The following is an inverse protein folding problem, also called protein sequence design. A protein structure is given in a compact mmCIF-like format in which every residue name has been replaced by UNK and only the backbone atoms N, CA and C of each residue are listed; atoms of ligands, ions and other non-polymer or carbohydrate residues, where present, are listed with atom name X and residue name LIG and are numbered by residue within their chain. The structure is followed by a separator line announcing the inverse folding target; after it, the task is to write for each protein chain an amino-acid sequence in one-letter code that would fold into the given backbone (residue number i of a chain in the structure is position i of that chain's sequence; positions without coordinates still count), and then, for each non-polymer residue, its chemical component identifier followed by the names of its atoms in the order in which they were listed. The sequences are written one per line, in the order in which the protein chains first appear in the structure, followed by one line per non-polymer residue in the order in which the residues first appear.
data_IF_109545789070
#
_entry.id   IF_109545789070
#
_cell.length_a   1.000
_cell.length_b   1.000
_cell.length_c   1.000
_cell.angle_alpha   90.00
_cell.angle_beta   90.00
_cell.angle_gamma   90.00
#
_symmetry.space_group_name_H-M   'P 1'
#
loop_
_entity.id
_entity.type
_entity.pdbx_description
1 polymer ?
#
# COMPACT_ATOMS: atom_id res chain seq x y z
N UNK A 1 -2.55 -22.26 -15.23
CA UNK A 1 -3.62 -23.44 -14.43
C UNK A 1 -3.52 -22.34 -13.30
N UNK A 2 -3.30 -20.89 -12.56
CA UNK A 2 -3.75 -19.93 -11.88
C UNK A 2 -4.99 -19.18 -12.50
N UNK A 3 -5.07 -18.79 -13.51
CA UNK A 3 -6.50 -18.41 -14.27
C UNK A 3 -8.08 -19.01 -14.36
N UNK A 4 -7.81 -20.38 -14.45
CA UNK A 4 -8.79 -21.19 -14.12
C UNK A 4 -9.57 -21.36 -13.19
N UNK A 5 -8.52 -21.02 -11.98
CA UNK A 5 -9.44 -20.91 -10.53
C UNK A 5 -10.23 -19.96 -10.39
N UNK A 6 -9.99 -18.61 -11.14
CA UNK A 6 -10.85 -17.09 -11.16
C UNK A 6 -12.26 -17.68 -12.12
N UNK A 7 -12.11 -18.36 -13.07
CA UNK A 7 -13.37 -18.64 -13.46
C UNK A 7 -14.37 -19.08 -13.20
N UNK A 8 -14.33 -19.85 -11.69
CA UNK A 8 -15.35 -20.17 -10.68
C UNK A 8 -16.53 -19.56 -10.25
N UNK A 9 -17.64 -19.28 -10.70
CA UNK A 9 -18.36 -18.07 -10.56
C UNK A 9 -18.06 -18.01 -8.55
N UNK A 10 -18.12 -18.53 -7.94
CA UNK A 10 -17.85 -18.43 -6.53
C UNK A 10 -16.39 -18.35 -6.30
N UNK A 11 -16.06 -18.22 -7.05
CA UNK A 11 -14.63 -17.40 -6.23
C UNK A 11 -14.05 -16.22 -6.85
N UNK A 12 -14.61 -16.27 -8.05
CA UNK A 12 -14.79 -14.74 -8.66
C UNK A 12 -15.65 -13.53 -7.61
N UNK A 13 -16.67 -13.95 -7.13
CA UNK A 13 -17.62 -13.05 -6.40
C UNK A 13 -16.86 -12.92 -5.46
N UNK A 14 -16.55 -14.09 -4.65
CA UNK A 14 -15.68 -13.75 -3.34
C UNK A 14 -14.47 -13.18 -3.84
N UNK A 15 -13.83 -12.79 -4.62
CA UNK A 15 -12.49 -12.08 -4.65
C UNK A 15 -12.81 -10.73 -5.11
N UNK A 16 -13.88 -10.12 -5.86
CA UNK A 16 -14.33 -9.24 -5.99
C UNK A 16 -15.19 -8.41 -4.49
N UNK A 17 -15.69 -9.21 -4.07
CA UNK A 17 -16.35 -8.93 -2.62
C UNK A 17 -15.34 -8.19 -1.63
N UNK A 18 -14.05 -8.79 -2.01
CA UNK A 18 -12.88 -8.68 -1.28
C UNK A 18 -12.39 -7.61 -1.52
N UNK A 19 -12.36 -7.51 -2.93
CA UNK A 19 -11.22 -6.52 -3.10
C UNK A 19 -11.97 -5.06 -2.96
N UNK A 20 -13.67 -4.59 -2.96
CA UNK A 20 -14.32 -3.85 -2.71
C UNK A 20 -14.42 -3.77 -1.23
N UNK A 21 -14.66 -4.24 -0.27
CA UNK A 21 -14.67 -4.42 1.04
C UNK A 21 -13.22 -3.94 1.49
N UNK A 22 -11.96 -4.61 1.41
CA UNK A 22 -10.42 -3.60 1.23
C UNK A 22 -10.52 -2.79 0.90
N UNK A 23 -11.13 -2.77 -0.29
CA UNK A 23 -10.55 -1.02 -0.80
C UNK A 23 -11.77 0.25 -0.08
N UNK A 24 -12.80 -0.27 0.00
CA UNK A 24 -13.65 0.82 1.46
C UNK A 24 -12.86 1.13 2.21
N UNK A 25 -12.35 -0.04 2.91
CA UNK A 25 -11.47 0.24 4.21
C UNK A 25 -10.64 1.08 4.09
N UNK A 26 -10.25 0.51 3.19
CA UNK A 26 -8.37 1.61 2.95
C UNK A 26 -8.92 3.11 2.63
N UNK A 27 -9.99 3.35 1.92
CA UNK A 27 -9.84 4.81 1.51
C UNK A 27 -10.65 5.24 2.92
N UNK A 28 -11.78 4.10 3.69
CA UNK A 28 -12.25 5.26 4.96
C UNK A 28 -10.85 5.21 5.86
N UNK A 29 -9.82 4.57 6.10
CA UNK A 29 -9.00 4.92 6.77
C UNK A 29 -8.38 6.37 6.87
N UNK A 30 -8.57 6.81 5.10
CA UNK A 30 -7.69 7.42 4.59
C UNK A 30 -8.53 8.78 4.99
N UNK A 31 -9.87 8.92 4.77
CA UNK A 31 -10.81 9.93 4.97
C UNK A 31 -10.81 9.86 6.66
N UNK A 32 -10.41 9.63 7.24
CA UNK A 32 -10.17 9.56 8.86
C UNK A 32 -8.94 10.51 9.15
N UNK A 33 -8.10 10.08 8.81
CA UNK A 33 -6.71 10.69 8.49
C UNK A 33 -6.71 11.96 8.17
N UNK A 34 -7.75 12.30 6.93
CA UNK A 34 -7.77 13.79 6.25
C UNK A 34 -8.39 14.50 7.20
N UNK A 35 -9.05 14.23 8.16
CA UNK A 35 -9.36 14.74 9.14
C UNK A 35 -9.05 15.44 10.23
N UNK A 36 -7.58 15.44 9.81
CA UNK A 36 -6.39 15.95 11.01
C UNK A 36 -5.05 15.93 10.16
N UNK A 37 -4.88 15.47 9.30
CA UNK A 37 -3.69 15.56 8.87
C UNK A 37 -4.29 16.30 7.39
N UNK A 38 -3.17 17.69 6.44
CA UNK A 38 -3.23 18.00 5.22
C UNK A 38 -3.65 16.91 4.07
N UNK A 39 -4.25 17.02 3.04
CA UNK A 39 -4.76 16.50 2.33
C UNK A 39 -3.45 15.56 1.07
N UNK A 40 -2.42 16.43 1.09
CA UNK A 40 -1.15 16.25 0.42
C UNK A 40 -0.72 15.32 1.45
N UNK A 41 -0.21 15.45 2.35
CA UNK A 41 0.58 14.20 3.50
C UNK A 41 0.30 13.38 3.92
N UNK A 42 -1.53 13.25 3.94
CA UNK A 42 -2.26 11.87 3.91
C UNK A 42 -1.90 10.99 2.63
N UNK A 43 -2.35 11.61 1.74
CA UNK A 43 -1.92 10.91 0.33
C UNK A 43 -0.35 10.41 0.53
N UNK A 44 0.38 11.35 0.18
CA UNK A 44 1.70 10.71 0.43
C UNK A 44 1.86 9.65 0.96
N UNK A 45 1.55 10.07 2.63
CA UNK A 45 2.02 8.50 3.19
C UNK A 45 0.73 7.04 3.13
N UNK A 46 -0.30 7.43 2.72
CA UNK A 46 -0.92 6.95 2.51
C UNK A 46 -0.56 5.59 1.04
N UNK A 47 -0.08 6.39 0.35
CA UNK A 47 0.30 5.82 -1.17
C UNK A 47 2.24 5.46 -0.86
N UNK A 48 2.50 5.72 0.30
CA UNK A 48 4.16 5.50 0.33
C UNK A 48 3.85 4.41 1.46
N UNK A 49 2.94 3.96 2.60
CA UNK A 49 2.80 2.81 2.95
C UNK A 49 2.61 1.37 2.01
N UNK A 50 1.44 1.71 1.47
CA UNK A 50 1.11 0.71 0.27
C UNK A 50 2.83 0.59 -0.53
N UNK A 51 3.56 1.49 -0.93
CA UNK A 51 4.89 0.83 -1.69
C UNK A 51 5.27 0.22 -0.68
N UNK A 52 5.71 0.27 -0.02
CA UNK A 52 6.64 0.05 1.04
C UNK A 52 6.22 -1.57 1.57
N UNK A 53 5.00 -1.71 1.72
CA UNK A 53 4.52 -2.72 1.95
C UNK A 53 4.46 -3.79 0.84
N UNK A 54 4.48 -3.83 -0.51
CA UNK A 54 4.36 -4.31 -1.58
C UNK A 54 5.63 -4.89 -2.03
N UNK A 55 6.74 -3.43 -1.63
CA UNK A 55 8.62 -3.79 -1.63
C UNK A 55 8.78 -5.37 -0.78
N UNK A 56 8.08 -4.73 0.68
CA UNK A 56 8.84 -5.61 1.39
C UNK A 56 7.78 -6.71 1.48
N UNK A 57 6.78 -7.22 0.91
CA UNK A 57 6.10 -8.29 0.16
C UNK A 57 7.08 -9.14 -0.39
N UNK A 58 7.16 -8.35 -1.62
CA UNK A 58 7.71 -8.43 -2.91
C UNK A 58 9.24 -9.34 -2.22
N UNK A 59 10.44 -8.47 -1.26
CA UNK A 59 11.35 -9.22 -1.17
C UNK A 59 11.39 -10.98 0.18
N UNK A 60 10.43 -10.29 0.49
CA UNK A 60 10.10 -11.79 1.98
C UNK A 60 9.31 -12.54 1.04
N UNK A 61 8.20 -12.85 0.30
CA UNK A 61 7.67 -14.05 -0.49
C UNK A 61 8.08 -14.12 -1.67
N UNK A 62 8.35 -13.30 -2.30
CA UNK A 62 8.59 -13.27 -4.19
C UNK A 62 10.48 -13.90 -4.20
N UNK A 63 10.96 -13.25 -3.01
CA UNK A 63 12.80 -13.37 -2.81
C UNK A 63 13.31 -12.41 -3.75
N UNK A 64 12.27 -11.51 -4.22
CA UNK A 64 12.74 -10.23 -5.39
C UNK A 64 14.14 -10.05 -4.97
N UNK A 65 15.42 -9.65 -6.28
CA UNK A 65 16.78 -9.18 -5.61
C UNK A 65 16.71 -8.11 -5.22
N UNK A 66 17.37 -7.88 -3.44
CA UNK A 66 17.38 -7.18 -2.83
C UNK A 66 18.36 -6.08 -3.59
N UNK A 67 18.77 -5.07 -4.24
CA UNK A 67 19.92 -4.08 -4.26
C UNK A 67 20.00 -3.44 -3.34
N UNK A 68 21.50 -2.24 -3.17
CA UNK A 68 21.98 -1.54 -2.53
C UNK A 68 21.20 -0.60 -2.96
N UNK A 69 20.91 0.00 -3.94
CA UNK A 69 20.27 1.14 -4.71
C UNK A 69 18.77 0.79 -4.36
N UNK A 70 18.33 -0.13 -4.39
CA UNK A 70 16.57 -0.40 -3.59
C UNK A 70 16.11 0.10 -2.51
N UNK A 71 17.47 -0.55 -1.48
CA UNK A 71 17.47 -0.23 0.06
C UNK A 71 17.74 1.17 0.00
N UNK A 72 18.87 2.14 -0.38
CA UNK A 72 18.72 3.49 -0.18
C UNK A 72 17.79 4.29 -1.11
N UNK A 73 17.08 3.96 -2.16
CA UNK A 73 15.62 4.67 -2.17
C UNK A 73 14.66 4.22 -1.29
N UNK A 74 14.57 3.27 -0.52
CA UNK A 74 13.75 3.04 0.13
C UNK A 74 13.81 3.86 0.92
N UNK A 75 14.86 3.68 2.17
CA UNK A 75 15.02 4.49 3.39
C UNK A 75 14.74 6.02 3.16
N UNK A 76 15.05 6.32 1.89
CA UNK A 76 15.01 7.64 1.44
C UNK A 76 12.95 8.16 1.23
N UNK A 77 12.69 7.37 0.93
CA UNK A 77 11.27 7.07 0.92
C UNK A 77 10.28 6.74 2.55
N UNK A 78 10.91 6.37 2.97
CA UNK A 78 10.57 5.95 4.72
C UNK A 78 10.66 7.41 5.26
N UNK A 79 12.42 8.06 5.53
CA UNK A 79 13.01 9.47 5.75
C UNK A 79 11.81 10.74 5.14
N UNK A 80 11.01 10.77 3.99
CA UNK A 80 10.51 11.91 3.38
C UNK A 80 8.86 12.01 3.62
N UNK A 81 8.64 10.56 3.93
CA UNK A 81 7.29 10.14 4.98
C UNK A 81 6.83 10.77 6.25
N UNK A 82 8.40 10.07 6.93
CA UNK A 82 8.22 10.57 8.18
C UNK A 82 8.48 12.39 8.68
N UNK A 83 9.38 13.00 7.62
CA UNK A 83 9.51 14.56 7.23
C UNK A 83 8.34 15.12 7.21
N UNK A 84 7.50 14.43 6.36
CA UNK A 84 6.50 14.84 5.76
C UNK A 84 5.12 15.49 6.71
N UNK A 85 5.14 14.14 7.45
CA UNK A 85 4.02 14.35 8.46
C UNK A 85 4.67 14.89 9.86
N UNK A 86 6.07 15.11 10.05
CA UNK A 86 6.77 15.90 10.94
C UNK A 86 6.59 17.59 10.60
N UNK A 87 6.15 17.94 9.60
CA UNK A 87 6.03 18.91 8.92
C UNK A 87 5.23 19.93 8.64
N UNK A 88 3.79 18.63 8.67
CA UNK A 88 2.28 18.77 8.56
C UNK A 88 1.39 19.28 9.90
N UNK A 89 2.32 20.72 10.51
CA UNK A 89 1.74 21.31 11.41
C UNK A 89 0.02 21.67 11.18
#
# INVERSE_FOLDING_TARGET
MLFNRFNKPGIALGTILAFIGFGVLSVWFLSKAMQTIPLGTAYAVWTGIGALGTIILGILIFKDPVSLGRLFFLSLLVISLIGLKATSS
#
